data_IF_836209888939
#
_entry.id   IF_836209888939
#
_cell.length_a   1.000
_cell.length_b   1.000
_cell.length_c   1.000
_cell.angle_alpha   90.00
_cell.angle_beta   90.00
_cell.angle_gamma   90.00
#
_symmetry.space_group_name_H-M   'P 1'
#
loop_
_entity.id
_entity.type
_entity.pdbx_description
1 polymer ?
#
# COMPACT_ATOMS: atom_id res chain seq x y z
N UNK A 1 -18.93 -33.50 51.23
CA UNK A 1 -19.58 -31.92 50.23
C UNK A 1 -18.26 -31.01 50.46
N UNK A 2 -16.76 -31.85 49.59
CA UNK A 2 -16.47 -31.16 48.70
C UNK A 2 -16.13 -29.84 48.71
N UNK A 3 -14.66 -29.46 49.14
CA UNK A 3 -14.27 -28.67 48.66
C UNK A 3 -13.66 -28.07 47.67
N UNK A 4 -14.36 -27.61 46.72
CA UNK A 4 -13.62 -26.77 45.32
C UNK A 4 -12.11 -26.54 45.08
N UNK A 5 -11.82 -27.34 44.16
CA UNK A 5 -10.63 -26.86 43.97
C UNK A 5 -10.40 -26.56 42.91
N UNK A 6 -9.34 -25.18 42.95
CA UNK A 6 -9.53 -24.06 42.20
C UNK A 6 -9.31 -24.82 40.45
N UNK A 7 -9.60 -24.68 39.41
CA UNK A 7 -9.58 -25.25 37.99
C UNK A 7 -7.87 -24.79 37.31
N UNK A 8 -7.32 -25.48 37.54
CA UNK A 8 -5.63 -25.21 37.07
C UNK A 8 -6.12 -25.34 35.31
N UNK A 9 -6.48 -23.79 34.48
CA UNK A 9 -6.74 -24.20 33.69
C UNK A 9 -5.13 -24.56 32.80
N UNK A 10 -4.33 -25.38 32.20
CA UNK A 10 -3.48 -25.50 31.44
C UNK A 10 -3.00 -24.26 30.88
N UNK A 11 -1.78 -23.18 31.31
CA UNK A 11 -1.44 -22.57 30.19
C UNK A 11 -1.07 -23.34 29.46
N UNK A 12 -1.52 -23.60 28.47
CA UNK A 12 -1.14 -23.61 27.12
C UNK A 12 -0.50 -22.19 26.28
N UNK A 13 0.83 -22.20 26.42
CA UNK A 13 1.93 -21.24 25.70
C UNK A 13 1.18 -21.34 24.71
N UNK A 14 0.17 -20.61 24.30
CA UNK A 14 -0.54 -19.58 23.40
C UNK A 14 1.08 -19.76 22.04
N UNK A 15 1.10 -20.79 21.47
CA UNK A 15 2.28 -20.29 19.65
C UNK A 15 2.05 -18.97 19.44
N UNK A 16 2.57 -17.99 19.80
CA UNK A 16 2.62 -16.67 19.00
C UNK A 16 3.37 -17.05 18.12
N UNK A 17 4.07 -18.06 17.09
CA UNK A 17 4.10 -18.23 15.79
C UNK A 17 3.41 -17.62 14.86
N UNK A 18 4.14 -16.82 14.57
CA UNK A 18 3.62 -15.65 13.34
C UNK A 18 2.70 -16.02 12.02
N UNK A 19 2.29 -18.11 12.14
CA UNK A 19 2.42 -18.33 11.32
C UNK A 19 0.55 -17.82 10.45
N UNK A 20 -0.56 -17.24 11.37
CA UNK A 20 -1.25 -16.31 11.15
C UNK A 20 -1.08 -15.68 10.26
N UNK A 21 0.43 -14.54 9.90
CA UNK A 21 0.34 -13.43 9.28
C UNK A 21 0.23 -13.83 7.88
N UNK A 22 0.82 -14.30 7.27
CA UNK A 22 1.26 -15.15 6.00
C UNK A 22 0.37 -16.19 5.36
N UNK A 23 -1.01 -16.24 5.46
CA UNK A 23 -1.40 -17.58 4.88
C UNK A 23 -0.79 -17.50 3.48
N UNK A 24 -0.37 -19.38 3.61
CA UNK A 24 0.07 -19.68 1.83
C UNK A 24 -1.04 -19.57 0.65
N UNK A 25 -2.06 -19.25 0.93
CA UNK A 25 -3.27 -18.55 -0.10
C UNK A 25 -2.90 -16.90 -0.64
N UNK A 26 -1.99 -16.16 0.62
CA UNK A 26 -1.73 -15.11 0.01
C UNK A 26 0.04 -15.09 -0.60
N UNK A 27 0.52 -15.88 -0.48
CA UNK A 27 1.83 -15.98 -0.80
C UNK A 27 1.52 -16.84 -2.55
N UNK A 28 0.26 -17.71 -2.37
CA UNK A 28 0.09 -18.44 -3.97
C UNK A 28 -0.67 -17.43 -4.84
N UNK A 29 -1.27 -16.62 -4.43
CA UNK A 29 -1.54 -14.93 -4.80
C UNK A 29 -0.76 -14.00 -5.58
N UNK A 30 0.55 -13.88 -4.98
CA UNK A 30 1.90 -13.23 -5.44
C UNK A 30 2.37 -14.06 -6.03
N UNK A 31 2.67 -15.23 -6.04
CA UNK A 31 3.57 -15.79 -6.95
C UNK A 31 2.67 -16.09 -8.11
N UNK A 32 1.21 -16.44 -8.54
CA UNK A 32 0.46 -16.45 -9.66
C UNK A 32 0.45 -14.59 -10.42
N UNK A 33 0.27 -14.01 -9.65
CA UNK A 33 0.46 -12.69 -10.18
C UNK A 33 1.40 -12.23 -10.92
N UNK A 34 2.79 -12.01 -10.35
CA UNK A 34 4.02 -11.64 -9.73
C UNK A 34 5.31 -12.57 -10.88
N UNK A 35 4.88 -14.06 -11.34
CA UNK A 35 5.26 -15.30 -11.76
C UNK A 35 6.89 -15.47 -10.60
N UNK A 36 6.71 -15.50 -9.52
CA UNK A 36 7.68 -15.81 -8.51
C UNK A 36 7.54 -17.18 -8.31
N UNK A 37 8.88 -17.93 -8.34
CA UNK A 37 9.21 -18.92 -7.91
C UNK A 37 8.63 -19.76 -6.35
N UNK A 38 7.35 -19.73 -5.91
CA UNK A 38 7.02 -20.66 -4.82
C UNK A 38 7.72 -21.18 -3.88
N UNK A 39 8.68 -21.99 -4.22
CA UNK A 39 9.46 -22.98 -3.19
C UNK A 39 10.84 -21.79 -2.88
N UNK A 40 11.34 -20.72 -3.90
CA UNK A 40 11.82 -19.79 -3.21
C UNK A 40 11.84 -19.21 -2.44
N UNK A 41 10.55 -18.40 -2.51
CA UNK A 41 10.31 -17.16 -1.56
C UNK A 41 9.94 -18.42 -0.34
N UNK A 42 9.46 -19.15 0.06
CA UNK A 42 9.08 -19.54 1.26
C UNK A 42 10.54 -20.35 1.63
N UNK A 43 11.64 -20.38 1.22
CA UNK A 43 12.35 -21.11 1.88
C UNK A 43 13.30 -19.79 1.99
N UNK A 44 13.21 -18.72 1.48
CA UNK A 44 13.40 -17.26 1.59
C UNK A 44 13.20 -16.84 3.42
N UNK A 45 12.01 -16.89 2.88
CA UNK A 45 10.79 -16.38 4.43
C UNK A 45 10.96 -17.19 5.89
N UNK A 46 11.43 -18.53 5.48
CA UNK A 46 11.86 -19.68 6.12
C UNK A 46 13.24 -19.31 6.82
N UNK A 47 13.84 -19.08 6.42
CA UNK A 47 15.36 -18.74 6.66
C UNK A 47 15.40 -17.19 7.06
N UNK A 48 14.89 -16.34 6.42
CA UNK A 48 14.45 -15.32 7.62
C UNK A 48 13.81 -14.96 8.54
N UNK A 49 13.00 -15.90 8.70
CA UNK A 49 11.96 -15.69 10.50
C UNK A 49 12.87 -16.39 11.28
N UNK A 50 13.45 -17.28 11.00
CA UNK A 50 15.09 -17.95 11.44
C UNK A 50 15.73 -17.19 11.76
N UNK A 51 16.33 -15.93 11.25
CA UNK A 51 17.30 -14.91 11.62
C UNK A 51 17.05 -13.84 12.39
N UNK A 52 15.74 -13.61 12.02
CA UNK A 52 14.91 -12.52 12.92
C UNK A 52 14.08 -12.87 14.30
N UNK A 53 14.13 -13.85 14.25
CA UNK A 53 14.06 -14.77 15.52
C UNK A 53 15.16 -14.43 16.48
N UNK A 54 16.21 -14.65 16.15
CA UNK A 54 17.16 -14.85 17.24
C UNK A 54 17.99 -12.87 17.34
N UNK A 55 17.39 -12.25 16.58
CA UNK A 55 17.77 -11.01 16.22
C UNK A 55 16.53 -10.21 17.67
N UNK A 56 15.43 -10.37 17.58
CA UNK A 56 14.12 -10.02 18.31
C UNK A 56 14.42 -10.52 19.70
N UNK A 57 14.61 -11.91 20.17
CA UNK A 57 15.12 -12.18 21.35
C UNK A 57 16.09 -11.47 22.32
N UNK A 58 17.08 -10.09 21.58
CA UNK A 58 17.54 -9.07 22.37
C UNK A 58 17.05 -7.57 22.12
N UNK A 59 15.83 -7.74 21.80
CA UNK A 59 15.15 -6.40 21.79
C UNK A 59 14.29 -6.33 22.48
N UNK A 60 13.56 -4.74 23.25
CA UNK A 60 12.81 -4.67 24.39
C UNK A 60 11.11 -4.52 23.81
N UNK A 61 10.27 -5.04 23.79
CA UNK A 61 8.62 -5.08 23.04
C UNK A 61 7.93 -4.12 23.14
N UNK A 62 8.22 -3.52 21.85
CA UNK A 62 6.38 -2.37 21.14
C UNK A 62 6.17 -2.78 20.30
N UNK A 63 4.29 -3.34 20.61
CA UNK A 63 4.14 -3.81 18.69
C UNK A 63 3.16 -3.05 18.52
N UNK A 64 3.13 -2.79 17.58
CA UNK A 64 2.30 -2.27 16.77
C UNK A 64 2.76 -2.90 15.36
N UNK A 65 1.70 -3.15 14.25
CA UNK A 65 1.91 -4.23 13.37
C UNK A 65 2.85 -3.57 12.47
N UNK A 66 2.32 -2.13 12.19
CA UNK A 66 3.23 -1.32 11.03
C UNK A 66 4.68 -0.92 11.94
N UNK A 67 4.62 -0.77 13.12
CA UNK A 67 6.29 -0.65 13.34
C UNK A 67 6.87 -2.04 13.14
N UNK A 68 6.34 -2.62 13.13
CA UNK A 68 6.96 -4.29 12.65
C UNK A 68 7.23 -4.65 11.53
N UNK A 69 6.56 -4.59 10.24
CA UNK A 69 6.61 -4.57 9.47
C UNK A 69 8.19 -3.09 9.12
N UNK A 70 8.05 -1.83 9.37
CA UNK A 70 9.08 -1.47 9.25
C UNK A 70 10.53 -1.79 10.17
N UNK A 71 10.60 -2.15 10.89
CA UNK A 71 11.35 -2.80 11.76
C UNK A 71 12.52 -4.10 11.26
N UNK A 72 11.48 -4.79 10.67
CA UNK A 72 11.74 -5.66 9.45
C UNK A 72 12.46 -5.47 8.15
N UNK A 73 12.13 -3.76 7.75
CA UNK A 73 12.22 -3.36 6.75
C UNK A 73 13.73 -2.84 7.04
N UNK A 74 13.83 -2.18 8.08
CA UNK A 74 15.53 -1.70 8.78
C UNK A 74 16.34 -2.63 8.99
N UNK A 75 16.16 -4.06 9.48
CA UNK A 75 17.03 -5.12 9.40
C UNK A 75 17.41 -5.58 8.50
N UNK A 76 16.70 -6.00 7.45
CA UNK A 76 17.33 -5.95 5.83
C UNK A 76 18.07 -4.96 5.31
N UNK A 77 18.09 -3.82 5.43
CA UNK A 77 18.60 -2.59 5.03
C UNK A 77 20.18 -2.21 5.87
N UNK A 78 20.35 -2.73 7.42
CA UNK A 78 21.60 -2.40 8.10
C UNK A 78 21.91 -3.50 8.27
N UNK A 79 21.43 -4.78 7.67
CA UNK A 79 22.32 -6.10 7.57
C UNK A 79 23.14 -6.47 6.33
N UNK A 80 22.81 -5.66 5.36
CA UNK A 80 22.85 -5.33 3.64
C UNK A 80 22.25 -6.92 3.34
N UNK A 81 21.04 -7.68 3.60
CA UNK A 81 20.58 -8.51 3.51
C UNK A 81 19.73 -8.67 1.86
N UNK A 82 19.86 -7.38 1.44
CA UNK A 82 18.65 -7.07 0.44
C UNK A 82 19.03 -7.60 -1.18
N UNK A 83 20.70 -8.22 -0.84
CA UNK A 83 21.63 -8.72 -1.95
C UNK A 83 21.52 -10.36 -1.67
N UNK A 84 21.20 -11.02 -0.68
CA UNK A 84 21.37 -12.29 -0.14
C UNK A 84 19.53 -12.58 -0.38
N UNK A 85 18.68 -12.16 -0.25
CA UNK A 85 17.24 -12.41 -0.27
C UNK A 85 16.70 -11.36 -1.64
N UNK A 86 16.79 -12.07 -2.73
CA UNK A 86 16.37 -11.07 -3.73
C UNK A 86 15.08 -11.53 -4.12
N UNK A 87 14.52 -12.68 -3.60
CA UNK A 87 12.86 -12.74 -3.64
C UNK A 87 12.28 -12.09 -2.42
N UNK A 88 12.68 -11.88 -1.20
CA UNK A 88 12.29 -11.48 -0.22
C UNK A 88 11.83 -9.69 -0.45
N UNK A 89 13.31 -9.21 -0.69
CA UNK A 89 13.65 -7.42 -1.74
C UNK A 89 12.04 -7.72 -2.50
N UNK A 90 12.04 -8.18 -3.48
CA UNK A 90 10.91 -7.93 -4.66
C UNK A 90 9.36 -8.20 -3.74
N UNK A 91 9.32 -9.30 -2.59
CA UNK A 91 8.34 -9.24 -2.22
C UNK A 91 7.73 -7.90 -1.53
N UNK A 92 8.74 -7.37 -0.41
CA UNK A 92 8.78 -6.65 0.34
C UNK A 92 8.68 -4.85 -0.88
N UNK A 93 8.85 -4.86 -2.06
CA UNK A 93 8.89 -3.62 -3.12
C UNK A 93 7.24 -3.83 -3.44
N UNK A 94 6.86 -5.10 -3.45
CA UNK A 94 5.87 -4.94 -4.17
C UNK A 94 4.00 -4.81 -3.04
N UNK A 95 4.84 -5.10 -1.69
CA UNK A 95 4.07 -4.95 -0.40
C UNK A 95 4.01 -3.26 -0.46
N UNK A 96 4.85 -3.14 -1.02
CA UNK A 96 4.70 -1.30 -0.23
C UNK A 96 4.14 -0.34 -1.44
N UNK A 97 4.54 -1.33 -2.80
CA UNK A 97 4.00 -0.94 -4.00
C UNK A 97 2.41 -0.72 -3.78
N UNK A 98 2.09 -1.59 -3.66
CA UNK A 98 0.60 -1.88 -3.65
C UNK A 98 -0.47 -1.24 -2.73
N UNK A 99 -0.27 -0.50 -1.77
CA UNK A 99 -1.25 0.61 -1.04
C UNK A 99 -0.66 2.10 -1.92
N UNK A 100 0.42 2.76 -2.21
CA UNK A 100 1.00 3.71 -2.98
C UNK A 100 -0.02 3.17 -4.57
N UNK A 101 0.21 2.41 -5.24
CA UNK A 101 -0.81 2.50 -7.10
C UNK A 101 -2.42 2.38 -6.40
N UNK A 102 -3.13 1.76 -4.91
CA UNK A 102 -4.35 1.91 -4.97
C UNK A 102 -5.09 3.40 -4.50
N UNK A 103 -3.70 4.16 -3.90
CA UNK A 103 -4.15 5.29 -2.89
C UNK A 103 -4.09 6.43 -4.78
N UNK A 104 -3.17 6.33 -5.40
CA UNK A 104 -2.98 6.73 -6.96
C UNK A 104 -4.51 6.76 -7.29
N UNK A 105 -4.95 5.30 -7.96
CA UNK A 105 -5.93 5.02 -8.43
C UNK A 105 -7.13 5.75 -7.41
N UNK A 106 -7.64 5.97 -6.49
CA UNK A 106 -8.60 5.92 -5.49
C UNK A 106 -8.43 7.87 -5.55
N UNK A 107 -6.97 8.39 -5.34
CA UNK A 107 -7.15 10.01 -5.83
C UNK A 107 -7.59 10.09 -7.48
N UNK A 108 -7.24 9.79 -8.38
CA UNK A 108 -7.75 9.35 -10.17
C UNK A 108 -8.90 9.29 -9.55
N UNK A 109 -9.33 8.52 -9.32
CA UNK A 109 -11.24 8.09 -9.07
C UNK A 109 -11.89 9.29 -8.55
N UNK A 110 -11.19 9.20 -7.64
CA UNK A 110 -12.00 10.48 -7.17
C UNK A 110 -12.15 11.71 -7.38
N UNK A 111 -11.11 12.62 -8.23
CA UNK A 111 -10.63 13.39 -9.03
C UNK A 111 -11.69 13.54 -10.14
N UNK A 112 -11.71 12.01 -10.74
CA UNK A 112 -13.03 12.06 -12.33
C UNK A 112 -14.74 12.28 -11.60
N UNK A 113 -14.59 12.21 -10.75
CA UNK A 113 -16.02 11.70 -10.04
C UNK A 113 -16.40 13.52 -9.88
N UNK A 114 -15.29 13.87 -9.28
CA UNK A 114 -15.45 15.30 -8.57
C UNK A 114 -15.85 16.28 -9.99
N UNK A 115 -14.86 16.00 -11.24
CA UNK A 115 -15.04 16.71 -12.21
C UNK A 115 -16.37 16.46 -12.98
N UNK A 116 -16.94 15.11 -13.31
CA UNK A 116 -18.18 14.50 -13.70
C UNK A 116 -19.20 15.20 -12.95
N UNK A 117 -18.91 15.23 -11.46
CA UNK A 117 -20.43 16.16 -11.50
C UNK A 117 -20.42 17.44 -11.17
N UNK A 118 -19.23 18.77 -11.36
CA UNK A 118 -18.99 19.52 -11.49
C UNK A 118 -19.89 20.16 -13.22
N UNK A 119 -19.23 19.05 -14.47
CA UNK A 119 -19.64 19.33 -15.21
C UNK A 119 -20.88 18.98 -15.81
N UNK A 120 -21.80 18.16 -15.33
CA UNK A 120 -22.95 17.17 -15.50
C UNK A 120 -23.29 17.73 -16.90
N UNK A 121 -22.20 17.06 -17.81
CA UNK A 121 -22.41 17.39 -19.43
C UNK A 121 -22.14 16.09 -19.52
N UNK A 122 -22.64 15.89 -20.65
CA UNK A 122 -22.10 14.43 -21.26
C UNK A 122 -20.95 14.86 -22.39
N UNK A 123 -19.93 14.27 -21.89
CA UNK A 123 -18.41 14.75 -22.53
C UNK A 123 -18.01 13.77 -23.03
N UNK A 124 -17.28 13.89 -23.81
CA UNK A 124 -16.17 12.89 -24.43
C UNK A 124 -15.01 12.62 -23.59
N UNK A 125 -14.89 11.25 -23.74
CA UNK A 125 -13.76 10.87 -22.90
C UNK A 125 -12.45 11.32 -23.02
N UNK A 126 -11.36 11.81 -24.36
CA UNK A 126 -10.79 12.36 -24.21
C UNK A 126 -10.36 13.73 -23.82
N UNK A 127 -11.60 14.40 -23.73
CA UNK A 127 -11.37 15.90 -23.31
C UNK A 127 -11.80 15.65 -21.46
N UNK A 128 -12.80 14.48 -20.66
CA UNK A 128 -12.71 14.54 -19.75
C UNK A 128 -11.30 13.84 -19.23
N UNK A 129 -10.47 12.64 -19.90
CA UNK A 129 -9.35 12.40 -19.75
C UNK A 129 -8.38 13.51 -19.04
N UNK A 130 -8.13 14.44 -20.66
CA UNK A 130 -7.22 15.77 -20.25
C UNK A 130 -7.66 16.32 -19.07
N UNK A 131 -8.85 16.56 -18.51
CA UNK A 131 -9.26 17.64 -17.30
C UNK A 131 -8.87 16.93 -16.18
N UNK A 132 -8.51 15.21 -15.85
CA UNK A 132 -8.48 14.77 -15.12
C UNK A 132 -6.63 15.34 -14.62
N UNK A 133 -6.08 14.81 -15.62
CA UNK A 133 -4.68 14.86 -15.90
C UNK A 133 -4.09 16.52 -15.26
N UNK A 134 -4.99 17.47 -15.86
CA UNK A 134 -4.73 18.51 -15.47
C UNK A 134 -4.82 19.06 -14.31
N UNK A 135 -5.99 18.31 -13.27
CA UNK A 135 -6.69 18.30 -12.26
C UNK A 135 -5.70 17.72 -11.11
N UNK A 136 -5.15 16.71 -11.58
CA UNK A 136 -4.35 15.63 -10.80
C UNK A 136 -3.18 16.15 -10.47
N UNK A 137 -2.49 16.83 -11.68
CA UNK A 137 -1.24 17.49 -12.30
C UNK A 137 -0.96 18.83 -11.44
N UNK A 138 -2.28 19.50 -11.42
CA UNK A 138 -2.25 20.89 -10.86
C UNK A 138 -1.26 21.52 -9.89
N UNK A 139 -0.07 21.46 -10.08
CA UNK A 139 1.27 22.39 -9.46
C UNK A 139 1.33 23.97 -9.31
N UNK A 140 0.02 24.38 -10.22
CA UNK A 140 -0.01 25.75 -10.42
C UNK A 140 -0.75 26.74 -9.82
N UNK A 141 -1.10 27.45 -8.96
CA UNK A 141 -2.08 28.21 -8.45
C UNK A 141 -2.90 28.83 -9.67
N UNK A 142 -3.83 28.43 -9.93
CA UNK A 142 -4.33 29.46 -10.75
C UNK A 142 -5.43 30.58 -10.65
N UNK A 143 -5.39 31.87 -10.73
CA UNK A 143 -5.91 33.03 -9.96
C UNK A 143 -7.09 32.79 -10.97
N UNK A 144 -8.07 32.26 -10.46
CA UNK A 144 -9.56 32.09 -11.34
C UNK A 144 -10.07 34.02 -11.35
N UNK A 145 -9.50 35.14 -10.45
CA UNK A 145 -10.23 36.39 -11.02
C UNK A 145 -9.57 36.71 -12.15
N UNK A 146 -8.32 36.57 -11.92
CA UNK A 146 -7.82 36.70 -13.57
C UNK A 146 -8.34 36.05 -14.69
N UNK A 147 -8.28 35.50 -14.52
CA UNK A 147 -9.25 34.20 -15.64
C UNK A 147 -10.48 34.35 -15.92
N UNK A 148 -11.40 35.05 -15.19
CA UNK A 148 -12.52 35.57 -15.17
C UNK A 148 -12.45 36.77 -15.96
N UNK A 149 -11.88 37.87 -15.25
CA UNK A 149 -11.41 38.93 -16.07
C UNK A 149 -10.97 38.79 -17.50
N UNK A 150 -10.67 37.97 -18.01
CA UNK A 150 -10.01 38.05 -19.39
C UNK A 150 -10.61 37.41 -20.01
N UNK A 151 -11.62 36.24 -19.69
CA UNK A 151 -12.57 35.90 -20.21
C UNK A 151 -13.63 37.03 -20.25
N UNK A 152 -14.27 37.68 -19.37
CA UNK A 152 -14.93 38.70 -20.22
C UNK A 152 -14.93 39.92 -20.78
N UNK A 153 -13.34 40.37 -21.07
CA UNK A 153 -12.37 41.33 -21.93
C UNK A 153 -12.63 40.37 -23.34
N UNK A 154 -13.06 39.15 -23.36
CA UNK A 154 -13.14 38.22 -24.72
C UNK A 154 -14.30 38.92 -25.03
N UNK A 155 -14.76 38.72 -26.33
CA UNK A 155 -15.97 39.20 -27.09
C UNK A 155 -16.27 37.97 -26.98
N UNK A 156 -15.88 37.36 -27.55
CA UNK A 156 -16.04 35.42 -28.31
C UNK A 156 -16.66 34.92 -27.23
N UNK A 157 -17.83 35.01 -27.03
CA UNK A 157 -18.02 33.82 -25.82
C UNK A 157 -18.09 32.68 -25.74
N UNK A 158 -17.78 32.13 -27.01
CA UNK A 158 -17.90 30.48 -27.24
C UNK A 158 -15.95 30.14 -27.36
N UNK A 159 -15.94 29.34 -25.98
CA UNK A 159 -14.57 28.77 -26.25
C UNK A 159 -14.76 27.28 -26.30
N UNK A 160 -14.19 27.28 -27.95
CA UNK A 160 -14.07 25.58 -28.77
C UNK A 160 -13.32 25.21 -28.40
N UNK A 161 -13.66 24.43 -27.12
CA UNK A 161 -12.58 23.29 -26.19
C UNK A 161 -12.92 22.19 -26.96
N UNK A 162 -11.84 21.70 -27.90
CA UNK A 162 -11.80 20.55 -28.53
C UNK A 162 -12.20 18.86 -27.58
#
# INVERSE_FOLDING_TARGET
MMEGNPIHIPREEEEYELAGVIKNSSIQKVSEAYDLDMEKIKGEIQIFQKMYKKYVDSLPEIFTEITELRKRCNFLVEKELCDIFPYLKKLIQILLLVPVSTTSCERSFSCLRSLKSYLRNSMCQERLFALDVLKIENTIDVDFTKVIEQFAKSKNRRIFFF
#
